data_IF_858802202833
#
_entry.id   IF_858802202833
#
_cell.length_a   1.000
_cell.length_b   1.000
_cell.length_c   1.000
_cell.angle_alpha   90.00
_cell.angle_beta   90.00
_cell.angle_gamma   90.00
#
_symmetry.space_group_name_H-M   'P 1'
#
loop_
_entity.id
_entity.type
_entity.pdbx_description
1 polymer ?
#
# COMPACT_ATOMS: atom_id res chain seq x y z
N UNK A 1 14.40 10.18 -8.40
CA UNK A 1 14.11 9.05 -7.40
C UNK A 1 13.27 8.81 -7.63
N UNK A 2 12.90 7.42 -7.05
CA UNK A 2 11.47 6.49 -6.92
C UNK A 2 11.39 6.42 -5.85
N UNK A 3 10.53 6.23 -4.72
CA UNK A 3 10.23 5.29 -3.83
C UNK A 3 8.99 4.37 -3.74
N UNK A 4 9.17 2.95 -3.56
CA UNK A 4 7.81 2.31 -2.45
C UNK A 4 7.85 2.73 -1.65
N UNK A 5 7.08 2.78 -0.94
CA UNK A 5 6.71 3.17 0.46
C UNK A 5 5.83 1.70 0.65
N UNK A 6 5.61 0.94 1.81
CA UNK A 6 4.58 0.06 2.53
C UNK A 6 3.54 0.86 3.35
N UNK A 7 3.01 0.63 3.36
CA UNK A 7 1.90 1.45 4.71
C UNK A 7 1.47 0.49 5.34
N UNK A 8 0.99 0.05 6.41
CA UNK A 8 0.24 -0.94 6.86
C UNK A 8 -1.20 0.26 8.07
N UNK A 9 -2.25 0.32 7.99
CA UNK A 9 -3.08 1.12 8.51
C UNK A 9 -4.46 0.19 8.62
N UNK A 10 -5.90 0.68 9.22
CA UNK A 10 -7.02 0.40 9.31
C UNK A 10 -7.65 0.94 8.59
N UNK A 11 -7.13 1.75 7.21
CA UNK A 11 -7.73 2.26 6.10
C UNK A 11 -6.84 1.99 4.90
N UNK A 12 -7.49 1.79 4.16
CA UNK A 12 -6.92 1.59 2.14
C UNK A 12 -5.95 2.56 1.77
N UNK A 13 -5.03 2.58 1.12
CA UNK A 13 -3.82 3.22 1.52
C UNK A 13 -3.99 4.46 -0.20
N UNK A 14 -5.11 4.35 -0.66
CA UNK A 14 -6.04 5.31 -1.70
C UNK A 14 -6.21 6.51 -0.95
N UNK A 15 -6.39 6.24 0.30
CA UNK A 15 -7.07 7.48 1.07
C UNK A 15 -5.96 8.59 0.92
N UNK A 16 -4.95 8.10 1.41
CA UNK A 16 -3.72 8.98 1.36
C UNK A 16 -3.79 10.23 2.51
N UNK A 17 -4.94 9.91 4.11
CA UNK A 17 -4.49 10.90 4.61
C UNK A 17 -3.72 11.75 4.65
N UNK A 18 -3.75 13.24 5.61
CA UNK A 18 -2.35 13.74 5.86
C UNK A 18 -1.27 13.32 6.49
N UNK A 19 -1.82 12.25 7.18
CA UNK A 19 -0.82 11.52 8.21
C UNK A 19 -0.84 9.97 8.01
N UNK A 20 -0.89 9.54 6.79
CA UNK A 20 -0.87 8.50 6.16
C UNK A 20 0.94 7.72 6.28
N UNK A 21 1.97 8.92 6.31
CA UNK A 21 2.97 8.36 6.76
C UNK A 21 3.31 8.11 7.41
N UNK A 22 2.99 8.25 8.70
CA UNK A 22 3.33 7.75 10.16
C UNK A 22 2.80 6.04 10.19
N UNK A 23 2.15 5.74 9.00
CA UNK A 23 2.01 4.73 9.35
C UNK A 23 3.20 3.44 8.19
N UNK A 24 3.84 4.14 7.49
CA UNK A 24 5.50 3.12 6.87
C UNK A 24 5.66 2.11 7.85
N UNK A 25 5.78 0.84 7.03
CA UNK A 25 6.67 -0.02 7.74
C UNK A 25 7.62 -0.44 6.98
N UNK A 26 7.67 0.18 5.71
CA UNK A 26 9.26 -0.22 4.55
C UNK A 26 9.08 0.88 3.72
N UNK A 27 9.70 1.04 3.46
CA UNK A 27 10.91 2.10 2.21
C UNK A 27 11.68 1.45 1.12
N UNK A 28 11.83 1.47 0.12
CA UNK A 28 12.78 1.28 -0.73
C UNK A 28 12.99 2.30 -1.85
N UNK A 29 13.99 2.85 -2.19
CA UNK A 29 14.37 3.39 -3.43
C UNK A 29 14.89 3.24 -4.49
N UNK A 30 14.86 3.40 -5.64
CA UNK A 30 14.95 3.37 -6.79
C UNK A 30 15.77 4.60 -7.44
N UNK A 31 16.67 4.38 -8.99
CA UNK A 31 17.08 5.80 -9.54
C UNK A 31 16.32 5.90 -10.66
N UNK A 32 15.56 4.80 -11.18
CA UNK A 32 14.84 4.94 -12.57
C UNK A 32 13.16 4.57 -12.41
N UNK A 33 11.84 4.43 -13.19
CA UNK A 33 10.75 4.03 -13.09
C UNK A 33 10.95 2.96 -13.57
N UNK A 34 11.65 2.32 -14.40
CA UNK A 34 11.77 1.13 -14.79
C UNK A 34 12.23 -0.13 -13.72
N UNK A 35 13.14 0.16 -12.87
CA UNK A 35 13.69 -0.57 -12.07
C UNK A 35 12.58 -0.40 -10.58
N UNK A 36 11.85 0.65 -10.16
CA UNK A 36 10.77 0.47 -9.85
C UNK A 36 9.41 -0.14 -9.77
N UNK A 37 9.50 -0.12 -11.16
CA UNK A 37 7.83 -0.64 -11.27
C UNK A 37 8.13 -2.03 -11.49
N UNK A 38 9.34 -2.51 -11.76
CA UNK A 38 9.74 -3.99 -11.51
C UNK A 38 9.77 -4.77 -10.32
N UNK A 39 10.08 -3.96 -9.54
CA UNK A 39 10.33 -3.82 -8.09
C UNK A 39 8.66 -4.13 -7.19
N UNK A 40 8.43 -2.80 -8.14
CA UNK A 40 6.50 -2.53 -7.61
C UNK A 40 5.92 -3.78 -8.41
N UNK A 41 5.78 -4.34 -9.10
CA UNK A 41 5.06 -5.66 -9.86
C UNK A 41 5.37 -7.21 -9.00
N UNK A 42 6.81 -7.26 -8.78
CA UNK A 42 6.84 -8.27 -7.68
C UNK A 42 6.14 -8.28 -6.90
N UNK A 43 6.45 -6.97 -6.29
CA UNK A 43 6.00 -7.13 -4.76
C UNK A 43 3.76 -7.39 -4.86
N UNK A 44 3.57 -6.82 -5.48
CA UNK A 44 2.00 -7.05 -5.70
C UNK A 44 1.87 -8.58 -5.93
N UNK A 45 2.48 -9.00 -6.82
CA UNK A 45 2.54 -10.67 -7.00
C UNK A 45 2.58 -11.23 -5.81
N UNK A 46 3.79 -11.34 -4.90
CA UNK A 46 3.84 -12.03 -3.49
C UNK A 46 3.10 -11.27 -2.74
N UNK A 47 2.10 -10.19 -2.83
CA UNK A 47 1.14 -10.06 -2.13
C UNK A 47 -0.33 -10.53 -2.74
N UNK A 48 -0.37 -10.86 -3.66
CA UNK A 48 -1.41 -11.43 -3.69
C UNK A 48 -1.63 -12.85 -4.02
N UNK A 49 -0.47 -13.38 -3.74
CA UNK A 49 0.11 -15.01 -2.93
C UNK A 49 -0.14 -14.78 -1.74
N UNK A 50 0.36 -13.90 -1.09
CA UNK A 50 0.49 -14.06 0.38
C UNK A 50 -1.09 -13.93 1.10
N UNK A 51 -1.87 -12.85 1.08
CA UNK A 51 -2.90 -12.73 1.39
C UNK A 51 -4.15 -12.66 0.72
N UNK A 52 -5.07 -13.16 1.61
CA UNK A 52 -6.42 -13.68 1.31
C UNK A 52 -7.26 -12.66 -0.10
N UNK A 53 -7.23 -11.64 0.41
CA UNK A 53 -7.98 -10.66 -0.02
C UNK A 53 -7.34 -9.72 -0.54
N UNK A 54 -7.48 -8.89 -2.01
CA UNK A 54 -7.49 -7.59 -2.16
C UNK A 54 -8.49 -6.45 -2.77
N UNK A 55 -8.35 -5.72 -2.57
CA UNK A 55 -9.04 -4.59 -3.36
C UNK A 55 -8.02 -3.29 -4.16
N UNK A 56 -8.58 -3.68 -5.46
CA UNK A 56 -7.68 -2.11 -6.37
C UNK A 56 -8.79 -0.89 -6.10
N UNK A 57 -8.16 0.00 -5.17
CA UNK A 57 -8.91 1.41 -5.55
C UNK A 57 -8.48 2.61 -6.55
N UNK A 58 -8.62 3.51 -6.03
CA UNK A 58 -8.05 4.81 -6.76
C UNK A 58 -6.89 4.76 -6.76
N UNK A 59 -6.15 5.78 -8.01
CA UNK A 59 -4.88 5.73 -8.69
C UNK A 59 -4.59 4.26 -8.66
N UNK A 60 -5.01 3.15 -9.21
CA UNK A 60 -4.68 1.86 -8.69
C UNK A 60 -3.78 0.98 -7.68
N UNK A 61 -4.38 1.85 -6.44
CA UNK A 61 -3.44 1.42 -5.27
C UNK A 61 -4.17 0.31 -4.79
N UNK A 62 -3.04 -0.87 -4.83
CA UNK A 62 -3.78 -1.98 -3.70
C UNK A 62 -4.32 -2.18 -2.46
N UNK A 63 -5.12 -2.36 -1.89
CA UNK A 63 -4.95 -2.99 -0.12
C UNK A 63 -5.56 -4.11 -0.07
N UNK A 64 -4.46 -4.88 0.45
CA UNK A 64 -4.64 -6.35 0.63
C UNK A 64 -4.73 -6.26 2.08
N UNK A 65 -5.54 -7.47 2.74
CA UNK A 65 -5.66 -7.97 3.78
C UNK A 65 -6.44 -9.41 3.81
N UNK A 66 -6.06 -9.83 5.49
CA UNK A 66 -6.65 -10.67 5.71
C UNK A 66 -7.91 -10.97 6.62
N UNK A 67 -8.84 -11.83 6.45
CA UNK A 67 -10.06 -11.77 7.29
C UNK A 67 -9.90 -11.54 8.81
N UNK A 68 -9.13 -12.50 9.48
CA UNK A 68 -8.74 -12.44 10.70
C UNK A 68 -7.42 -11.59 11.25
N UNK A 69 -6.75 -10.41 10.50
CA UNK A 69 -5.70 -9.58 10.47
C UNK A 69 -6.46 -8.08 11.00
N UNK A 70 -6.97 -8.23 12.50
CA UNK A 70 -8.26 -7.09 12.61
C UNK A 70 -7.53 -6.23 13.90
N UNK A 71 -8.06 -5.04 14.13
CA UNK A 71 -7.19 -4.28 14.92
C UNK A 71 -8.27 -3.93 15.87
N UNK A 72 -8.42 -3.94 17.09
CA UNK A 72 -9.72 -3.33 17.74
C UNK A 72 -9.18 -1.95 18.27
N UNK A 73 -10.41 -1.26 17.56
CA UNK A 73 -9.77 0.13 17.90
C UNK A 73 -10.91 0.89 19.01
N UNK A 74 -9.97 1.28 20.37
CA UNK A 74 -11.07 1.62 21.49
C UNK A 74 -11.92 2.89 21.38
N UNK A 75 -11.40 3.73 20.50
CA UNK A 75 -12.19 4.87 20.04
C UNK A 75 -13.48 4.50 19.48
N UNK A 76 -13.65 3.83 18.16
CA UNK A 76 -15.06 3.09 17.67
C UNK A 76 -15.54 1.92 18.59
N UNK A 77 -15.05 1.16 19.55
CA UNK A 77 -15.38 0.13 20.09
C UNK A 77 -16.06 -1.13 19.18
N UNK A 78 -14.87 -1.12 18.06
CA UNK A 78 -15.00 -1.92 17.24
C UNK A 78 -13.78 -2.80 16.42
N UNK A 79 -13.65 -4.02 16.27
CA UNK A 79 -12.63 -4.32 14.91
C UNK A 79 -12.54 -3.89 13.81
N UNK A 80 -11.22 -3.07 13.76
CA UNK A 80 -11.00 -2.78 12.64
C UNK A 80 -10.22 -3.42 11.19
N UNK A 81 -10.41 -3.55 10.10
CA UNK A 81 -9.39 -4.01 9.30
C UNK A 81 -8.30 -3.40 8.71
N UNK A 82 -7.35 -4.50 8.83
CA UNK A 82 -5.70 -3.95 8.50
C UNK A 82 -5.89 -4.48 6.65
N UNK A 83 -5.17 -3.14 6.27
CA UNK A 83 -4.69 -3.21 4.99
C UNK A 83 -2.90 -2.96 5.17
N UNK A 84 -2.81 -3.80 3.96
CA UNK A 84 -1.47 -3.71 3.78
C UNK A 84 -1.46 -2.85 1.87
N UNK A 85 -0.94 -1.63 2.07
CA UNK A 85 -0.86 -1.49 0.62
C UNK A 85 0.57 -0.57 0.04
N UNK A 86 1.00 -0.22 -1.14
CA UNK A 86 1.96 -0.04 -1.54
C UNK A 86 1.96 1.51 -2.45
N UNK A 87 2.83 2.52 -1.57
CA UNK A 87 2.45 4.13 -2.23
C UNK A 87 3.62 4.25 -3.02
N UNK A 88 3.45 4.69 -4.02
CA UNK A 88 4.65 5.13 -5.00
C UNK A 88 4.99 6.42 -5.10
N UNK A 89 6.51 7.17 -4.32
CA UNK A 89 6.75 8.38 -4.45
C UNK A 89 7.97 8.78 -5.65
N UNK A 90 7.53 9.53 -6.40
CA UNK A 90 8.38 10.36 -7.44
C UNK A 90 9.04 11.69 -6.84
N UNK A 91 10.35 11.67 -6.43
CA UNK A 91 10.80 12.86 -5.55
C UNK A 91 9.96 13.44 -4.41
N UNK A 92 9.31 12.16 -3.50
CA UNK A 92 8.90 12.41 -2.05
C UNK A 92 7.46 13.21 -2.22
N UNK A 93 6.93 12.77 -3.64
CA UNK A 93 5.61 13.16 -3.77
C UNK A 93 4.79 12.42 -4.45
N UNK A 94 3.65 11.99 -3.81
CA UNK A 94 3.07 10.74 -4.71
C UNK A 94 2.56 10.72 -6.28
N UNK A 95 3.03 9.46 -6.07
CA UNK A 95 2.75 8.93 -7.83
C UNK A 95 1.28 8.65 -8.30
N UNK A 96 0.74 9.23 -9.19
CA UNK A 96 -0.80 8.78 -9.09
C UNK A 96 -1.41 7.69 -10.10
N UNK A 97 -0.37 7.84 -11.30
CA UNK A 97 -0.76 7.26 -12.49
C UNK A 97 0.20 5.78 -12.55
N UNK A 98 -0.64 4.59 -11.73
CA UNK A 98 0.07 3.07 -11.42
C UNK A 98 -0.78 3.02 -12.72
N UNK A 99 0.30 1.37 -12.85
CA UNK A 99 -0.51 0.68 -14.23
C UNK A 99 -1.38 -0.43 -12.72
N UNK A 100 -1.96 -0.91 -13.30
CA UNK A 100 -3.40 -2.37 -12.91
C UNK A 100 -1.94 -3.11 -13.11
N UNK A 101 -1.62 -3.91 -12.19
CA UNK A 101 -0.99 -5.40 -12.12
C UNK A 101 -1.82 -6.32 -12.54
N UNK A 102 -1.78 -7.41 -13.81
CA UNK A 102 -2.87 -8.48 -13.91
C UNK A 102 -1.75 -9.53 -13.60
#
# INVERSE_FOLDING_TARGET
MWTITKIVADFEGWWLFDDWKTYITEEESFNTYDEMIEEYSSKIYTAIDKYDNYIVGKYNIYAFYNNCDLKFCKHCDEDLQIFHSYIILKNNNIYYNLPIIE
#
